data_IF_258647644589
#
_entry.id   IF_258647644589
#
_cell.length_a   1.000
_cell.length_b   1.000
_cell.length_c   1.000
_cell.angle_alpha   90.00
_cell.angle_beta   90.00
_cell.angle_gamma   90.00
#
_symmetry.space_group_name_H-M   'P 1'
#
loop_
_entity.id
_entity.type
_entity.pdbx_description
1 polymer ?
#
# COMPACT_ATOMS: atom_id res chain seq x y z
N UNK A 1 -5.11 34.68 -25.21
CA UNK A 1 -5.81 33.21 -24.12
C UNK A 1 -5.75 33.82 -22.78
N UNK A 2 -7.01 33.59 -22.15
CA UNK A 2 -7.99 33.49 -21.17
C UNK A 2 -6.97 32.71 -20.00
N UNK A 3 -6.66 33.45 -18.93
CA UNK A 3 -5.96 32.60 -18.19
C UNK A 3 -7.21 32.11 -17.22
N UNK A 4 -7.19 30.87 -16.40
CA UNK A 4 -8.03 29.94 -15.87
C UNK A 4 -8.65 30.56 -14.73
N UNK A 5 -9.47 30.95 -14.37
CA UNK A 5 -9.94 31.26 -12.95
C UNK A 5 -9.41 30.70 -11.66
N UNK A 6 -8.67 31.38 -10.50
CA UNK A 6 -7.96 31.03 -9.48
C UNK A 6 -8.35 29.66 -9.09
N UNK A 7 -7.91 28.85 -8.49
CA UNK A 7 -8.31 27.96 -7.97
C UNK A 7 -8.70 28.38 -6.42
N UNK A 8 -10.14 27.69 -5.78
CA UNK A 8 -10.68 28.14 -4.44
C UNK A 8 -9.86 27.40 -3.37
N UNK A 9 -10.02 27.64 -1.91
CA UNK A 9 -9.06 26.94 -0.99
C UNK A 9 -9.62 25.26 -0.56
N UNK A 10 -10.87 25.33 -1.15
CA UNK A 10 -11.70 24.33 -1.09
C UNK A 10 -10.91 23.09 -2.22
N UNK A 11 -11.18 23.60 -3.17
CA UNK A 11 -9.98 22.92 -4.64
C UNK A 11 -8.70 22.82 -4.26
N UNK A 12 -7.64 23.48 -3.52
CA UNK A 12 -6.66 23.37 -3.19
C UNK A 12 -6.18 22.00 -2.13
N UNK A 13 -7.01 21.98 -1.22
CA UNK A 13 -7.38 20.96 -0.13
C UNK A 13 -7.79 19.50 -0.68
N UNK A 14 -8.71 20.05 -1.43
CA UNK A 14 -9.14 17.85 -2.66
C UNK A 14 -8.09 17.72 -3.15
N UNK A 15 -7.31 18.56 -3.78
CA UNK A 15 -6.27 17.84 -5.03
C UNK A 15 -5.25 17.92 -3.99
N UNK A 16 -4.51 18.40 -2.85
CA UNK A 16 -3.69 17.87 -1.89
C UNK A 16 -4.29 16.72 -1.55
N UNK A 17 -5.22 16.17 -1.07
CA UNK A 17 -5.64 15.02 0.05
C UNK A 17 -5.73 14.04 -1.26
N UNK A 18 -6.15 14.33 -2.57
CA UNK A 18 -6.07 13.65 -3.81
C UNK A 18 -4.97 12.99 -4.12
N UNK A 19 -3.57 13.76 -4.03
CA UNK A 19 -2.22 13.98 -3.96
C UNK A 19 -1.47 12.85 -2.92
N UNK A 20 -2.12 13.26 -1.75
CA UNK A 20 -1.32 12.41 -0.48
C UNK A 20 -2.11 10.84 -0.49
N UNK A 21 -3.47 10.97 -0.92
CA UNK A 21 -3.91 9.33 -1.24
C UNK A 21 -3.13 8.94 -2.19
N UNK A 22 -2.84 9.21 -3.15
CA UNK A 22 -1.97 8.70 -4.16
C UNK A 22 -0.82 8.10 -4.41
N UNK A 23 0.03 9.11 -2.95
CA UNK A 23 1.36 8.77 -2.64
C UNK A 23 1.13 7.15 -1.42
N UNK A 24 0.42 7.78 -0.53
CA UNK A 24 -0.07 6.63 -0.33
C UNK A 24 -0.59 4.98 -0.75
N UNK A 25 -1.24 4.79 -1.72
CA UNK A 25 -2.02 4.34 -2.49
C UNK A 25 -0.72 3.37 -3.29
N UNK A 26 0.61 4.54 -3.97
CA UNK A 26 1.75 3.93 -4.42
C UNK A 26 2.47 3.14 -3.62
N UNK A 27 2.96 3.90 -2.42
CA UNK A 27 3.98 3.12 -1.33
C UNK A 27 3.30 1.83 -1.37
N UNK A 28 1.74 1.57 -1.06
CA UNK A 28 1.45 0.10 -0.33
C UNK A 28 1.50 -0.64 -1.69
N UNK A 29 1.23 0.12 -2.94
CA UNK A 29 1.29 -1.03 -4.01
C UNK A 29 3.09 -1.55 -4.00
N UNK A 30 3.55 -0.38 -4.31
CA UNK A 30 5.02 -1.16 -4.50
C UNK A 30 5.60 -2.06 -3.57
N UNK A 31 5.08 -2.04 -2.40
CA UNK A 31 5.39 -2.45 -1.00
C UNK A 31 5.24 -3.69 -0.89
N UNK A 32 3.93 -4.01 -1.53
CA UNK A 32 3.07 -5.35 -1.58
C UNK A 32 3.72 -6.28 -3.25
N UNK A 33 4.02 -5.77 -3.70
CA UNK A 33 4.58 -6.45 -5.29
C UNK A 33 5.83 -7.05 -5.00
N UNK A 34 6.53 -5.79 -4.09
CA UNK A 34 7.90 -6.53 -3.16
C UNK A 34 8.17 -7.51 -2.80
N UNK A 35 6.78 -7.45 -1.45
CA UNK A 35 6.67 -8.15 -0.77
C UNK A 35 6.53 -9.53 -1.58
N UNK A 36 5.26 -9.91 -2.19
CA UNK A 36 5.49 -11.17 -3.09
C UNK A 36 6.45 -11.39 -3.98
N UNK A 37 6.80 -10.67 -4.23
CA UNK A 37 8.12 -11.29 -5.34
C UNK A 37 9.15 -11.57 -4.44
N UNK A 38 9.46 -10.70 -2.68
CA UNK A 38 10.73 -11.83 -1.95
C UNK A 38 11.62 -10.67 -2.55
N UNK A 39 11.40 -9.25 -2.77
CA UNK A 39 12.43 -7.93 -3.16
C UNK A 39 12.77 -8.47 -3.98
N UNK A 40 12.94 -8.75 -5.72
CA UNK A 40 13.35 -9.05 -6.42
C UNK A 40 14.71 -10.32 -6.18
N UNK A 41 14.35 -11.33 -4.96
CA UNK A 41 15.16 -12.37 -4.68
C UNK A 41 15.91 -12.10 -3.57
N UNK A 42 15.71 -10.88 -3.07
CA UNK A 42 16.94 -10.40 -1.26
C UNK A 42 16.10 -11.35 -0.34
N UNK A 43 14.73 -11.55 -0.44
CA UNK A 43 14.01 -12.04 0.77
C UNK A 43 13.82 -13.63 0.02
N UNK A 44 12.65 -14.64 0.98
CA UNK A 44 11.44 -15.74 0.92
C UNK A 44 10.62 -14.85 -0.11
N UNK A 45 10.01 -15.08 -1.28
CA UNK A 45 8.87 -14.83 -1.38
C UNK A 45 7.81 -15.57 -0.86
N UNK A 46 6.59 -15.23 -0.53
CA UNK A 46 5.57 -15.78 0.75
C UNK A 46 4.80 -16.98 -0.62
N UNK A 47 5.09 -17.85 0.14
CA UNK A 47 4.44 -19.28 -0.48
C UNK A 47 3.07 -19.32 -1.35
N UNK A 48 2.55 -19.20 -2.80
CA UNK A 48 1.50 -19.21 -2.70
C UNK A 48 0.36 -20.42 -1.77
N UNK A 49 -1.11 -19.06 -1.71
CA UNK A 49 -2.14 -19.91 -1.23
C UNK A 49 -1.85 -20.15 0.34
N UNK A 50 -0.59 -19.85 0.97
CA UNK A 50 -0.82 -19.15 2.25
C UNK A 50 -1.74 -18.20 3.07
N UNK A 51 -1.70 -17.73 4.12
CA UNK A 51 -2.61 -17.15 4.73
C UNK A 51 -1.64 -15.90 5.28
N UNK A 52 -2.52 -14.73 5.47
CA UNK A 52 -1.86 -13.85 6.29
C UNK A 52 -2.75 -13.32 6.60
N UNK A 53 -2.80 -12.27 7.96
CA UNK A 53 -3.42 -12.10 8.70
C UNK A 53 -3.48 -10.12 8.39
N UNK A 54 -4.47 -10.03 8.11
CA UNK A 54 -4.85 -8.45 7.22
C UNK A 54 -3.62 -7.50 8.44
N UNK A 55 -4.04 -7.53 9.46
CA UNK A 55 -3.72 -6.79 10.28
C UNK A 55 -2.06 -6.69 10.97
N UNK A 56 -1.41 -8.07 10.68
CA UNK A 56 -0.10 -8.24 10.68
C UNK A 56 0.74 -7.93 9.66
N UNK A 57 0.22 -8.47 8.36
CA UNK A 57 0.70 -7.86 6.99
C UNK A 57 0.48 -6.14 7.19
N UNK A 58 -0.55 -5.16 7.51
CA UNK A 58 -0.39 -3.89 7.59
C UNK A 58 0.52 -3.25 8.66
N UNK A 59 0.79 -3.78 9.83
CA UNK A 59 1.51 -3.42 10.51
C UNK A 59 3.39 -3.74 9.99
N UNK A 60 3.82 -4.73 9.64
CA UNK A 60 4.77 -5.21 8.67
C UNK A 60 5.04 -4.40 7.52
N UNK A 61 4.13 -3.90 6.82
CA UNK A 61 4.23 -2.57 5.79
C UNK A 61 4.10 -1.23 6.26
N UNK A 62 3.89 -1.10 7.34
CA UNK A 62 4.19 0.27 8.23
C UNK A 62 5.55 0.38 8.41
N UNK A 63 5.72 -0.47 9.33
CA UNK A 63 7.35 -0.89 9.79
C UNK A 63 8.88 -0.63 8.66
N UNK A 64 8.24 -1.28 7.29
CA UNK A 64 9.29 -1.39 6.35
C UNK A 64 8.95 0.01 5.24
N UNK A 65 7.76 0.59 5.32
CA UNK A 65 8.19 2.01 4.55
C UNK A 65 8.29 3.09 5.47
N UNK A 66 7.97 2.53 6.59
CA UNK A 66 8.98 3.69 7.76
C UNK A 66 10.03 3.80 8.12
N UNK A 67 10.67 2.68 7.58
CA UNK A 67 12.33 2.60 7.63
C UNK A 67 12.47 2.81 5.94
N UNK A 68 12.16 2.62 5.29
CA UNK A 68 12.57 3.24 3.92
C UNK A 68 12.54 5.08 3.64
N UNK A 69 11.20 5.39 4.86
CA UNK A 69 11.22 7.09 4.91
C UNK A 69 12.38 7.46 5.49
N UNK A 70 12.71 6.68 6.33
CA UNK A 70 13.55 7.12 7.35
C UNK A 70 15.23 7.42 6.81
N UNK A 71 15.31 6.06 5.61
CA UNK A 71 16.70 5.61 4.82
C UNK A 71 16.19 7.15 3.77
N UNK A 72 15.40 7.74 3.37
CA UNK A 72 15.28 8.43 2.23
C UNK A 72 15.18 7.55 1.10
N UNK A 73 14.59 5.99 0.98
CA UNK A 73 14.44 5.42 -0.23
C UNK A 73 13.74 6.00 -1.13
N UNK A 74 13.44 5.48 -2.71
CA UNK A 74 12.55 5.88 -3.64
C UNK A 74 12.29 4.63 -3.67
N UNK A 75 10.81 4.75 -4.21
CA UNK A 75 9.66 3.44 -4.90
C UNK A 75 10.33 3.21 -6.41
N UNK A 76 10.29 1.71 -6.89
CA UNK A 76 10.38 1.90 -7.66
C UNK A 76 10.04 2.81 -9.60
N UNK A 77 8.71 3.53 -8.37
CA UNK A 77 8.61 4.72 -9.49
C UNK A 77 9.13 6.08 -9.02
N UNK A 78 10.35 5.97 -8.36
CA UNK A 78 11.28 7.25 -8.68
C UNK A 78 10.63 8.10 -7.62
N UNK A 79 9.31 7.89 -7.04
CA UNK A 79 9.11 8.94 -5.68
C UNK A 79 8.99 8.38 -3.90
N UNK A 80 9.20 9.53 -3.84
CA UNK A 80 9.69 8.91 -2.04
C UNK A 80 8.11 8.20 -1.42
N UNK A 81 8.78 7.44 -0.39
CA UNK A 81 7.59 6.38 0.37
C UNK A 81 7.23 7.66 0.85
N UNK A 82 5.80 6.90 1.35
CA UNK A 82 4.81 7.81 2.35
C UNK A 82 3.95 6.42 3.16
N UNK A 83 3.86 6.31 4.09
CA UNK A 83 3.36 5.39 4.88
C UNK A 83 1.92 5.79 5.01
N UNK A 84 1.05 4.70 4.55
CA UNK A 84 0.06 4.59 4.15
C UNK A 84 -1.41 4.40 5.17
N UNK A 85 -2.05 5.05 5.21
CA UNK A 85 -3.28 5.20 6.20
C UNK A 85 -4.05 3.70 5.57
N UNK A 86 -4.44 2.91 7.20
CA UNK A 86 -4.62 1.60 7.15
C UNK A 86 -5.84 1.07 6.34
N UNK A 87 -6.51 2.39 5.78
CA UNK A 87 -8.03 2.22 4.62
C UNK A 87 -7.33 2.49 3.16
N UNK A 88 -6.25 3.18 3.01
CA UNK A 88 -5.82 3.03 2.07
C UNK A 88 -4.77 1.56 1.50
N UNK A 89 -3.94 1.42 2.20
CA UNK A 89 -3.70 -0.17 2.56
C UNK A 89 -4.49 -0.97 2.00
N UNK A 90 -5.53 -1.30 2.78
CA UNK A 90 -6.22 -1.88 2.71
C UNK A 90 -7.16 -2.28 1.57
N UNK A 91 -7.39 -1.15 0.92
CA UNK A 91 -8.14 -0.63 -0.79
C UNK A 91 -7.57 -1.56 -1.64
N UNK A 92 -5.70 -0.81 -1.78
CA UNK A 92 -4.98 -1.74 -2.74
C UNK A 92 -4.43 -2.99 -2.37
N UNK A 93 -4.35 -3.35 -1.19
CA UNK A 93 -4.74 -4.87 -0.71
C UNK A 93 -5.27 -5.86 -1.35
N UNK A 94 -7.00 -5.14 -1.31
CA UNK A 94 -7.62 -5.91 -1.50
C UNK A 94 -7.79 -5.92 -3.06
N UNK A 95 -7.03 -5.17 -3.97
CA UNK A 95 -7.33 -4.99 -5.25
C UNK A 95 -6.06 -6.43 -5.61
N UNK A 96 -4.98 -6.00 -4.93
CA UNK A 96 -4.05 -6.66 -5.54
C UNK A 96 -4.01 -8.28 -5.37
N UNK A 97 -4.37 -8.75 -4.07
CA UNK A 97 -4.52 -9.94 -3.36
C UNK A 97 -5.65 -10.07 -3.15
N UNK A 98 -6.53 -9.74 -4.00
CA UNK A 98 -8.24 -10.09 -3.84
C UNK A 98 -8.64 -9.44 -2.23
N UNK A 99 -10.54 -9.81 -2.26
CA UNK A 99 -10.49 -9.36 -1.04
C UNK A 99 -10.62 -10.15 -0.09
N UNK A 100 -10.01 -9.59 1.27
CA UNK A 100 -9.72 -10.26 2.73
C UNK A 100 -11.38 -10.78 3.25
N UNK A 101 -10.80 -12.60 3.39
CA UNK A 101 -12.18 -12.94 4.05
C UNK A 101 -11.97 -13.26 5.81
N UNK A 102 -12.96 -13.56 6.05
CA UNK A 102 -13.09 -14.05 7.86
C UNK A 102 -12.75 -15.72 8.19
N UNK A 103 -11.79 -15.19 8.92
CA UNK A 103 -10.86 -16.69 8.85
C UNK A 103 -12.06 -17.17 10.14
N UNK A 104 -11.82 -18.58 10.19
CA UNK A 104 -12.47 -19.68 10.86
C UNK A 104 -13.09 -19.03 12.20
N UNK A 105 -13.90 -19.64 12.74
CA UNK A 105 -14.74 -19.26 13.95
C UNK A 105 -14.79 -17.46 13.61
N UNK A 106 -14.96 -16.60 12.77
CA UNK A 106 -14.78 -15.53 13.21
C UNK A 106 -13.83 -14.26 13.61
N UNK A 107 -12.68 -15.11 13.53
CA UNK A 107 -11.37 -14.80 13.52
C UNK A 107 -11.42 -13.76 12.87
N UNK A 108 -9.62 -13.12 12.95
CA UNK A 108 -9.06 -12.00 12.10
C UNK A 108 -9.43 -11.92 10.38
N UNK A 109 -9.53 -11.07 9.98
CA UNK A 109 -9.47 -11.00 8.31
C UNK A 109 -8.03 -11.10 7.86
N UNK A 110 -8.36 -12.04 6.80
CA UNK A 110 -7.21 -13.24 6.46
C UNK A 110 -7.47 -12.47 4.78
N UNK A 111 -5.34 -12.46 3.82
CA UNK A 111 -5.17 -12.90 3.00
C UNK A 111 -5.16 -13.92 2.80
N UNK A 112 -5.27 -15.13 1.21
CA UNK A 112 -5.05 -15.70 0.70
C UNK A 112 -4.48 -15.77 -0.52
N UNK A 113 -3.09 -15.82 -0.57
CA UNK A 113 -2.07 -15.02 -1.24
C UNK A 113 -2.21 -15.74 -2.58
N UNK A 114 -1.97 -15.27 -3.93
CA UNK A 114 -2.75 -15.53 -5.07
C UNK A 114 -1.41 -16.85 -5.45
N UNK A 115 -1.74 -17.59 -6.39
CA UNK A 115 -1.01 -18.60 -6.92
C UNK A 115 -0.24 -17.65 -8.46
N UNK A 116 0.48 -17.85 -8.68
CA UNK A 116 0.98 -17.51 -10.26
C UNK A 116 0.51 -17.98 -11.52
#
# INVERSE_FOLDING_TARGET
MERPPAKTAAERKAASRAHIRREEELSARDWLEGFLTGWDGDTDAPVPGSRWVAYELYELAVEAIEESVELEEERIDGGDYRVPRQRVFYAVADTILGPRRRGAHGSARVYVLPGK
#
